data_IF_808515789927
#
_entry.id   IF_808515789927
#
_cell.length_a   1.000
_cell.length_b   1.000
_cell.length_c   1.000
_cell.angle_alpha   90.00
_cell.angle_beta   90.00
_cell.angle_gamma   90.00
#
_symmetry.space_group_name_H-M   'P 1'
#
loop_
_entity.id
_entity.type
_entity.pdbx_description
1 polymer ?
#
# COMPACT_ATOMS: atom_id res chain seq x y z
N UNK A 1 12.29 22.99 3.42
CA UNK A 1 11.30 21.74 3.62
C UNK A 1 11.45 21.27 1.96
N UNK A 2 10.65 21.91 1.22
CA UNK A 2 10.80 21.53 0.15
C UNK A 2 11.87 21.28 -0.96
N UNK A 3 12.92 22.49 -0.49
CA UNK A 3 13.89 22.72 -1.39
C UNK A 3 14.87 21.52 -1.10
N UNK A 4 14.75 20.80 0.42
CA UNK A 4 15.23 19.33 0.56
C UNK A 4 15.13 18.33 -0.13
N UNK A 5 13.52 18.29 -0.08
CA UNK A 5 12.81 17.19 -0.85
C UNK A 5 13.38 17.38 -2.13
N UNK A 6 13.47 17.85 -2.82
CA UNK A 6 13.46 18.18 -4.24
C UNK A 6 15.65 18.24 -4.63
N UNK A 7 16.44 18.19 -3.79
CA UNK A 7 17.67 17.81 -3.52
C UNK A 7 17.74 15.86 -3.66
N UNK A 8 16.77 15.49 -2.81
CA UNK A 8 17.00 14.28 -3.61
C UNK A 8 16.89 13.27 -4.49
N UNK A 9 16.17 14.07 -5.59
CA UNK A 9 15.82 13.42 -7.02
C UNK A 9 15.82 14.56 -7.67
N UNK A 10 16.37 14.82 -8.38
CA UNK A 10 16.53 15.51 -9.63
C UNK A 10 15.93 15.16 -11.20
N UNK A 11 15.65 14.11 -11.23
CA UNK A 11 14.58 13.25 -12.20
C UNK A 11 13.03 13.24 -12.20
N UNK A 12 13.05 12.81 -10.73
CA UNK A 12 11.37 12.48 -10.16
C UNK A 12 11.13 14.03 -9.47
N UNK A 13 9.79 14.42 -9.71
CA UNK A 13 9.17 15.51 -9.00
C UNK A 13 8.33 15.07 -7.55
N UNK A 14 8.52 16.21 -6.94
CA UNK A 14 8.21 15.81 -5.42
C UNK A 14 6.38 15.90 -5.21
N UNK A 15 6.25 14.40 -5.05
CA UNK A 15 4.49 14.60 -4.95
C UNK A 15 4.13 14.91 -3.58
N UNK A 16 2.83 15.88 -3.56
CA UNK A 16 2.15 16.55 -2.58
C UNK A 16 0.53 15.90 -2.58
N UNK A 17 0.81 15.31 -1.91
CA UNK A 17 -0.73 14.96 -1.10
C UNK A 17 -1.61 15.05 -0.13
N UNK A 18 -2.59 15.30 -0.46
CA UNK A 18 -3.84 15.74 1.03
C UNK A 18 -3.67 14.58 1.98
N UNK A 19 -3.20 15.11 3.14
CA UNK A 19 -3.38 14.31 4.20
C UNK A 19 -4.57 13.76 4.71
N UNK A 20 -4.79 12.63 4.95
CA UNK A 20 -6.29 12.27 5.51
C UNK A 20 -5.95 11.65 6.79
N UNK A 21 -6.94 12.58 7.76
CA UNK A 21 -6.81 12.03 9.04
C UNK A 21 -7.83 11.13 9.30
N UNK A 22 -7.21 10.17 10.44
CA UNK A 22 -8.56 9.09 10.64
C UNK A 22 -8.53 8.33 10.01
N UNK A 23 -7.44 7.77 8.87
CA UNK A 23 -8.17 6.91 7.86
C UNK A 23 -6.91 6.01 8.17
N UNK A 24 -6.87 4.47 7.93
CA UNK A 24 -6.74 3.30 8.44
C UNK A 24 -5.72 3.21 7.28
N UNK A 25 -4.47 2.93 7.12
CA UNK A 25 -3.63 1.98 6.65
C UNK A 25 -3.85 0.50 6.37
N UNK A 26 -3.57 0.34 5.00
CA UNK A 26 -3.67 -1.39 4.95
C UNK A 26 -2.73 -1.17 4.20
N UNK A 27 -1.52 -2.77 4.96
CA UNK A 27 -0.29 -3.40 3.74
C UNK A 27 -0.45 -4.15 2.87
N UNK A 28 -0.62 -4.54 1.81
CA UNK A 28 -0.57 -5.81 1.03
C UNK A 28 1.06 -6.13 0.36
N UNK A 29 1.65 -7.56 0.47
CA UNK A 29 1.66 -7.51 -0.16
C UNK A 29 1.97 -8.99 -0.58
N UNK A 30 2.06 -8.95 -1.87
CA UNK A 30 2.02 -10.42 -3.14
C UNK A 30 2.81 -10.66 -3.75
N UNK A 31 2.81 -11.84 -4.33
CA UNK A 31 3.62 -12.46 -5.38
C UNK A 31 3.06 -12.67 -6.71
N UNK A 32 3.22 -12.10 -7.80
CA UNK A 32 2.23 -11.99 -9.21
C UNK A 32 3.48 -12.89 -10.22
N UNK A 33 2.81 -13.45 -11.49
CA UNK A 33 3.53 -14.04 -12.48
C UNK A 33 2.60 -13.89 -13.62
N UNK A 34 3.16 -12.43 -14.43
CA UNK A 34 2.77 -12.58 -15.26
C UNK A 34 1.33 -11.51 -15.38
N UNK A 35 1.39 -10.92 -14.84
CA UNK A 35 0.51 -9.93 -14.43
C UNK A 35 -0.82 -10.57 -12.71
N UNK A 36 -0.62 -11.88 -13.07
CA UNK A 36 -1.75 -12.74 -12.12
C UNK A 36 -1.18 -12.71 -10.56
N UNK A 37 -1.75 -12.51 -9.99
CA UNK A 37 -1.43 -12.70 -8.15
C UNK A 37 -1.17 -14.20 -7.77
N UNK A 38 -0.05 -14.87 -7.52
CA UNK A 38 -0.20 -16.37 -6.71
C UNK A 38 -0.99 -16.17 -5.82
N UNK A 39 -0.04 -14.90 -4.66
CA UNK A 39 -0.58 -15.21 -3.08
C UNK A 39 -0.82 -14.23 -2.85
N UNK A 40 -1.24 -13.59 -1.96
CA UNK A 40 -1.21 -12.10 -1.11
C UNK A 40 -1.40 -12.26 0.35
N UNK A 41 -0.94 -11.12 1.33
CA UNK A 41 -0.87 -10.85 2.68
C UNK A 41 -1.74 -9.82 2.84
N UNK A 42 -2.99 -9.57 3.20
CA UNK A 42 -3.41 -7.93 3.42
C UNK A 42 -3.09 -7.90 5.39
N UNK A 43 -2.48 -7.11 5.47
CA UNK A 43 -1.97 -6.49 6.69
C UNK A 43 -2.94 -4.89 7.41
N UNK A 44 -2.99 -4.77 8.43
CA UNK A 44 -3.90 -3.53 8.86
C UNK A 44 -2.86 -2.93 10.15
N UNK A 45 -2.53 -1.65 9.95
CA UNK A 45 -2.14 -0.55 10.64
C UNK A 45 -3.10 -0.43 11.99
N UNK A 46 -2.26 -1.15 13.66
CA UNK A 46 -2.76 -0.88 14.66
C UNK A 46 -3.23 0.76 14.65
N UNK A 47 -2.01 1.47 14.56
CA UNK A 47 -2.39 2.99 14.28
C UNK A 47 -2.58 3.97 13.11
N UNK A 48 -3.63 4.80 13.64
CA UNK A 48 -4.23 5.68 12.57
C UNK A 48 -3.13 5.97 11.51
N UNK A 49 -3.40 6.33 10.16
CA UNK A 49 -2.59 6.84 9.45
C UNK A 49 -1.58 8.02 9.29
N UNK A 50 -0.50 8.20 9.84
CA UNK A 50 0.64 9.35 10.06
C UNK A 50 1.43 8.93 10.64
N UNK A 51 1.55 8.07 11.08
CA UNK A 51 2.66 6.98 11.95
C UNK A 51 3.32 5.86 10.76
N UNK A 52 4.59 6.25 10.91
CA UNK A 52 5.30 5.40 9.38
C UNK A 52 5.45 4.26 9.63
N UNK A 53 5.62 3.84 8.43
CA UNK A 53 5.45 1.90 8.50
C UNK A 53 6.09 1.33 9.38
N UNK A 54 7.70 1.63 9.45
CA UNK A 54 8.62 0.96 10.17
C UNK A 54 8.55 1.19 11.40
N UNK A 55 7.32 1.74 11.90
CA UNK A 55 7.41 2.05 13.65
C UNK A 55 5.93 1.48 13.93
N UNK A 56 5.10 1.41 13.26
CA UNK A 56 3.97 0.88 13.03
C UNK A 56 3.50 -0.58 13.87
N UNK A 57 2.62 -1.08 14.34
CA UNK A 57 2.12 -2.84 14.58
C UNK A 57 1.24 -3.14 13.58
N UNK A 58 1.71 -3.87 12.90
CA UNK A 58 1.00 -4.78 11.70
C UNK A 58 0.44 -5.78 12.87
N UNK A 59 -1.03 -6.18 12.07
CA UNK A 59 -1.64 -7.56 12.17
C UNK A 59 -2.45 -8.00 11.12
N UNK A 60 -1.76 -9.64 10.79
CA UNK A 60 -2.48 -10.18 9.54
C UNK A 60 -2.99 -11.02 10.25
N UNK A 61 -4.08 -12.01 9.77
CA UNK A 61 -5.03 -10.96 8.96
C UNK A 61 -5.28 -9.70 9.67
N UNK A 62 -6.11 -8.75 8.60
CA UNK A 62 -7.00 -7.54 9.23
C UNK A 62 -7.96 -7.72 10.08
N UNK A 63 -7.85 -6.89 11.10
CA UNK A 63 -9.07 -7.62 12.00
C UNK A 63 -10.23 -6.28 12.29
N UNK A 64 -9.87 -5.29 12.00
CA UNK A 64 -11.24 -4.36 11.89
C UNK A 64 -11.32 -4.00 10.61
N UNK A 65 -11.62 -4.65 9.32
CA UNK A 65 -11.73 -4.51 7.74
C UNK A 65 -13.47 -5.67 7.61
N UNK A 66 -13.88 -5.04 6.94
CA UNK A 66 -15.68 -5.69 6.07
C UNK A 66 -14.86 -6.50 5.37
N UNK A 67 -15.57 -7.68 5.08
CA UNK A 67 -15.22 -8.31 4.07
C UNK A 67 -15.18 -7.95 2.87
N UNK A 68 -16.71 -6.75 2.21
CA UNK A 68 -16.53 -5.50 1.16
C UNK A 68 -15.35 -5.13 0.84
N UNK A 69 -14.89 -4.28 1.69
CA UNK A 69 -13.86 -3.42 1.79
C UNK A 69 -11.90 -4.54 1.53
N UNK A 70 -12.55 -5.70 2.22
CA UNK A 70 -11.08 -6.46 2.01
C UNK A 70 -11.13 -7.09 0.12
N UNK A 71 -12.44 -7.55 -0.16
CA UNK A 71 -12.54 -7.89 -1.40
C UNK A 71 -12.33 -7.02 -2.47
N UNK A 72 -12.42 -5.38 -2.21
CA UNK A 72 -11.72 -4.19 -2.85
C UNK A 72 -10.40 -4.27 -3.32
N UNK A 73 -9.85 -4.43 -1.89
CA UNK A 73 -8.65 -4.55 -1.73
C UNK A 73 -8.10 -5.49 -2.35
N UNK A 74 -8.48 -6.56 -2.87
CA UNK A 74 -8.17 -7.66 -3.30
C UNK A 74 -8.27 -7.27 -5.11
N UNK A 75 -9.58 -6.51 -5.34
CA UNK A 75 -9.73 -6.13 -6.82
C UNK A 75 -8.42 -5.34 -7.51
N UNK A 76 -8.36 -3.99 -6.53
CA UNK A 76 -7.18 -3.07 -6.90
C UNK A 76 -6.01 -3.84 -6.58
N UNK A 77 -5.75 -4.48 -6.09
CA UNK A 77 -4.21 -5.44 -5.87
C UNK A 77 -4.43 -6.43 -7.49
N UNK A 78 -5.08 -6.57 -7.72
CA UNK A 78 -5.30 -7.90 -9.20
C UNK A 78 -5.25 -6.91 -9.95
N UNK A 79 -5.75 -5.56 -10.40
CA UNK A 79 -5.81 -4.88 -11.57
C UNK A 79 -4.89 -3.88 -11.68
N UNK A 80 -3.60 -3.65 -10.50
CA UNK A 80 -2.54 -3.39 -10.28
C UNK A 80 -1.56 -4.31 -10.75
N UNK A 81 -1.47 -5.40 -10.53
CA UNK A 81 -0.66 -6.73 -10.94
C UNK A 81 -0.54 -6.46 -12.42
N UNK A 82 -1.87 -6.51 -13.04
CA UNK A 82 -2.35 -6.80 -14.56
C UNK A 82 -1.68 -5.82 -15.19
N UNK A 83 -1.92 -4.83 -14.45
CA UNK A 83 -1.59 -3.14 -15.41
C UNK A 83 -0.06 -3.16 -15.57
N UNK A 84 0.63 -3.42 -14.64
CA UNK A 84 2.31 -3.32 -14.60
C UNK A 84 2.53 -4.29 -15.18
N UNK A 85 2.07 -5.27 -15.66
CA UNK A 85 2.58 -6.65 -15.53
C UNK A 85 3.77 -7.45 -14.54
N UNK A 86 3.15 -7.65 -13.65
CA UNK A 86 3.93 -7.98 -12.38
C UNK A 86 4.50 -9.10 -12.80
N UNK A 87 5.85 -9.71 -12.47
CA UNK A 87 6.38 -10.67 -12.04
C UNK A 87 7.70 -10.79 -10.67
N UNK A 88 6.81 -11.81 -9.81
CA UNK A 88 7.78 -11.49 -8.72
C UNK A 88 6.88 -11.04 -7.36
N UNK A 89 7.72 -10.36 -6.36
CA UNK A 89 7.09 -9.67 -5.05
C UNK A 89 6.65 -8.35 -5.38
N UNK A 90 6.03 -7.90 -4.66
CA UNK A 90 5.12 -6.15 -4.53
C UNK A 90 4.59 -6.02 -3.78
N UNK A 91 4.82 -5.11 -3.56
CA UNK A 91 4.31 -4.35 -1.59
C UNK A 91 3.19 -2.73 -2.49
N UNK A 92 2.04 -2.69 -1.62
CA UNK A 92 1.27 -1.76 -2.40
C UNK A 92 0.43 -1.40 -0.46
N UNK A 93 0.60 -0.01 -0.55
CA UNK A 93 -0.10 0.77 0.71
C UNK A 93 -1.52 1.84 0.36
N UNK A 94 -2.96 1.30 0.99
CA UNK A 94 -3.70 1.78 0.95
C UNK A 94 -4.26 2.62 2.06
N UNK A 95 -5.15 3.63 2.08
CA UNK A 95 -5.62 4.06 2.83
C UNK A 95 -7.12 4.45 2.75
#
# INVERSE_FOLDING_TARGET
YLIAASLVSNEYPVVISKFLTEAKEIDVDAVASDGEILCMAVSEHVENAGVHSGDATLVTPPQDINTETLNRIKVIARDVAGLLDVTGPFNMQLI
#
